data_IF_375235472939
#
_entry.id   IF_375235472939
#
_cell.length_a   1.000
_cell.length_b   1.000
_cell.length_c   1.000
_cell.angle_alpha   90.00
_cell.angle_beta   90.00
_cell.angle_gamma   90.00
#
_symmetry.space_group_name_H-M   'P 1'
#
loop_
_entity.id
_entity.type
_entity.pdbx_description
1 polymer ?
#
# COMPACT_ATOMS: atom_id res chain seq x y z
N UNK A 1 13.88 9.29 -4.80
CA UNK A 1 12.35 9.21 -4.75
C UNK A 1 11.95 10.60 -4.09
N UNK A 2 12.30 11.30 -2.97
CA UNK A 2 11.97 12.40 -2.63
C UNK A 2 10.96 13.38 -3.47
N UNK A 3 11.59 13.54 -4.45
CA UNK A 3 11.30 14.50 -5.75
C UNK A 3 10.03 13.90 -6.39
N UNK A 4 9.70 12.91 -6.38
CA UNK A 4 8.84 12.64 -7.07
C UNK A 4 7.39 12.47 -6.28
N UNK A 5 7.53 12.10 -5.07
CA UNK A 5 6.22 12.20 -3.84
C UNK A 5 5.61 13.96 -4.16
N UNK A 6 6.68 14.79 -3.86
CA UNK A 6 6.95 16.48 -3.73
C UNK A 6 5.91 17.16 -5.13
N UNK A 7 6.61 16.01 -6.25
CA UNK A 7 6.45 16.69 -7.74
C UNK A 7 4.53 16.10 -7.42
N UNK A 8 4.00 15.39 -7.41
CA UNK A 8 2.49 14.63 -7.11
C UNK A 8 1.68 15.84 -6.35
N UNK A 9 2.05 16.01 -5.23
CA UNK A 9 1.80 16.92 -4.37
C UNK A 9 1.73 18.33 -4.66
N UNK A 10 2.42 18.42 -5.23
CA UNK A 10 2.03 20.07 -5.75
C UNK A 10 1.61 20.12 -7.10
N UNK A 11 1.47 19.61 -8.11
CA UNK A 11 0.61 19.07 -9.20
C UNK A 11 -0.70 18.95 -8.82
N UNK A 12 -1.32 18.27 -7.58
CA UNK A 12 -2.28 18.25 -7.07
C UNK A 12 -3.00 19.32 -6.20
N UNK A 13 -1.88 20.38 -5.36
CA UNK A 13 -2.26 21.08 -4.85
C UNK A 13 -2.57 22.17 -5.52
N UNK A 14 -2.03 22.66 -6.76
CA UNK A 14 -2.07 23.59 -7.70
C UNK A 14 -3.12 23.40 -8.65
N UNK A 15 -4.17 22.30 -8.51
CA UNK A 15 -5.97 21.57 -9.33
C UNK A 15 -6.29 21.63 -8.04
N UNK A 16 -6.38 21.62 -6.70
CA UNK A 16 -7.39 21.66 -5.51
C UNK A 16 -7.24 23.21 -5.21
N UNK A 17 -6.06 23.77 -5.51
CA UNK A 17 -5.88 25.24 -4.14
C UNK A 17 -5.83 25.00 -2.87
N UNK A 18 -5.77 23.53 -2.59
CA UNK A 18 -5.80 23.32 -0.71
C UNK A 18 -3.79 22.25 -0.56
N UNK A 19 -3.61 22.50 -0.08
CA UNK A 19 -2.37 21.48 0.60
C UNK A 19 -2.59 19.78 0.69
N UNK A 20 -2.17 19.06 -0.17
CA UNK A 20 -2.23 17.37 -0.24
C UNK A 20 -1.64 17.15 0.88
N UNK A 21 -2.35 17.08 2.64
CA UNK A 21 -1.93 16.40 3.43
C UNK A 21 -2.61 14.81 3.50
N UNK A 22 -3.32 14.11 2.86
CA UNK A 22 -3.47 13.00 2.44
C UNK A 22 -3.21 11.88 1.77
N UNK A 23 -2.81 10.91 1.77
CA UNK A 23 -2.15 9.94 0.52
C UNK A 23 -2.35 8.87 0.83
N UNK A 24 -2.65 7.69 -0.17
CA UNK A 24 -2.50 5.79 0.30
C UNK A 24 -1.44 5.16 -0.56
N UNK A 25 -0.32 4.55 0.07
CA UNK A 25 0.29 3.90 -0.84
C UNK A 25 -0.37 2.45 -1.90
N UNK A 26 -0.09 2.47 -2.50
CA UNK A 26 -0.40 1.66 -3.50
C UNK A 26 0.29 -0.21 -3.41
N UNK A 27 -0.48 -1.10 -3.38
CA UNK A 27 0.06 -2.72 -3.74
C UNK A 27 0.96 -3.18 -2.34
N UNK A 28 0.68 -2.23 -1.48
CA UNK A 28 1.60 -2.78 -0.16
C UNK A 28 2.69 -2.41 -0.25
N UNK A 29 3.78 -1.68 -1.04
CA UNK A 29 4.87 -1.07 -0.74
C UNK A 29 4.96 -0.29 0.19
N UNK A 30 4.57 -0.32 1.44
CA UNK A 30 5.04 0.16 2.68
C UNK A 30 6.84 -0.35 3.33
N UNK A 31 6.98 0.92 3.38
CA UNK A 31 8.21 0.75 4.19
C UNK A 31 8.65 1.99 5.29
N UNK A 32 9.17 1.94 6.52
CA UNK A 32 9.07 2.78 7.07
C UNK A 32 9.80 4.27 6.54
N UNK A 33 10.82 4.01 5.48
CA UNK A 33 11.39 5.32 4.48
C UNK A 33 10.51 5.69 3.82
N UNK A 34 9.27 4.90 3.23
CA UNK A 34 8.19 5.09 2.41
C UNK A 34 7.53 6.38 3.55
N UNK A 35 6.83 6.31 4.52
CA UNK A 35 6.30 6.99 5.45
C UNK A 35 6.84 8.27 5.87
N UNK A 36 8.77 7.93 6.51
CA UNK A 36 9.29 9.45 6.52
C UNK A 36 9.38 10.44 5.40
N UNK A 37 9.48 9.69 4.26
CA UNK A 37 9.27 10.84 2.76
C UNK A 37 8.08 11.32 2.76
N UNK A 38 6.89 10.51 3.23
CA UNK A 38 5.75 11.39 3.19
C UNK A 38 5.52 12.51 3.92
N UNK A 39 6.02 12.19 5.23
CA UNK A 39 5.89 13.22 6.13
C UNK A 39 6.79 14.43 6.24
N UNK A 40 8.12 14.30 4.77
CA UNK A 40 8.73 15.23 4.90
C UNK A 40 8.18 15.81 3.85
N UNK A 41 7.41 15.69 2.91
CA UNK A 41 6.34 15.78 1.86
C UNK A 41 5.16 16.76 1.93
N UNK A 42 4.93 16.66 3.62
CA UNK A 42 3.65 17.43 4.09
C UNK A 42 2.81 16.48 4.26
N UNK A 43 2.98 15.37 4.03
CA UNK A 43 1.61 14.29 4.60
C UNK A 43 1.21 14.04 5.60
N UNK A 44 0.15 14.18 5.98
CA UNK A 44 -0.27 13.92 7.52
C UNK A 44 -0.61 12.91 7.75
N UNK A 45 -2.04 12.22 6.83
CA UNK A 45 -2.33 11.10 7.19
C UNK A 45 -2.32 10.39 5.96
N UNK A 46 -1.82 8.84 6.22
CA UNK A 46 -0.90 7.58 5.27
C UNK A 46 -1.44 6.27 5.03
N UNK A 47 -2.20 5.90 4.22
CA UNK A 47 -2.69 4.88 4.21
C UNK A 47 -2.15 3.89 3.52
N UNK A 48 -1.89 2.65 3.96
CA UNK A 48 -1.25 1.51 3.51
C UNK A 48 -2.34 -0.12 3.13
N UNK A 49 -1.79 -0.75 2.45
CA UNK A 49 -2.28 -1.28 2.52
C UNK A 49 -2.61 -3.13 3.33
N UNK A 50 -1.56 -2.23 4.47
CA UNK A 50 -1.50 -3.64 5.78
C UNK A 50 -2.47 -3.80 6.36
N UNK A 51 -3.50 -4.96 6.89
CA UNK A 51 -4.97 -4.93 7.26
C UNK A 51 -4.88 -4.93 8.37
N UNK A 52 -4.17 -3.65 9.48
CA UNK A 52 -4.48 -3.68 10.74
C UNK A 52 -5.17 -2.56 11.12
N UNK A 53 -6.17 -2.78 12.72
CA UNK A 53 -6.67 -1.74 12.76
C UNK A 53 -6.48 -0.83 13.77
N UNK A 54 -4.99 -0.93 13.95
CA UNK A 54 -4.31 -0.11 14.90
C UNK A 54 -3.51 1.05 13.62
N UNK A 55 -3.46 2.64 14.60
CA UNK A 55 -2.91 3.39 13.79
C UNK A 55 -1.58 3.39 14.71
N UNK A 56 -0.64 3.96 13.72
CA UNK A 56 0.85 4.33 14.10
C UNK A 56 1.45 5.53 13.66
N UNK A 57 2.41 6.09 13.94
CA UNK A 57 2.73 7.26 13.44
C UNK A 57 4.61 7.42 13.28
N UNK A 58 4.70 8.23 12.23
CA UNK A 58 6.33 7.89 11.92
C UNK A 58 6.23 9.66 11.52
N UNK A 59 7.17 10.60 12.15
CA UNK A 59 7.79 11.91 12.03
C UNK A 59 6.44 12.34 11.65
N UNK A 60 5.52 12.09 12.77
CA UNK A 60 4.39 13.24 12.79
C UNK A 60 3.27 12.82 11.42
N UNK A 61 3.33 11.94 10.63
CA UNK A 61 2.07 11.40 10.05
C UNK A 61 1.88 10.14 10.50
N UNK A 62 0.32 10.38 10.37
CA UNK A 62 -1.02 9.26 11.33
C UNK A 62 -0.76 8.13 9.77
N UNK A 63 -0.29 6.88 10.60
CA UNK A 63 -0.48 5.47 9.35
C UNK A 63 -2.13 4.31 9.44
N UNK A 64 -2.16 4.47 8.32
CA UNK A 64 -3.92 4.02 9.04
C UNK A 64 -3.61 2.70 8.18
N UNK A 65 -4.06 1.25 8.85
CA UNK A 65 -4.15 0.31 7.90
C UNK A 65 -5.47 0.05 7.47
N UNK A 66 -5.70 -0.39 6.40
CA UNK A 66 -7.01 -0.83 5.61
C UNK A 66 -7.26 -1.98 5.29
N UNK A 67 -8.54 -2.70 4.96
CA UNK A 67 -9.09 -3.75 5.11
C UNK A 67 -9.52 -3.16 3.92
N UNK A 68 -9.85 -4.55 2.61
CA UNK A 68 -9.83 -4.41 1.10
C UNK A 68 -11.02 -4.89 0.91
N UNK A 69 -11.84 -4.59 0.18
CA UNK A 69 -13.34 -4.47 -0.54
C UNK A 69 -13.03 -5.02 -1.89
N UNK A 70 -13.16 -6.20 -2.26
CA UNK A 70 -13.68 -7.30 -3.50
C UNK A 70 -14.24 -7.54 -4.15
N UNK A 71 -14.82 -7.43 -5.46
CA UNK A 71 -16.26 -7.89 -6.01
C UNK A 71 -16.80 -9.10 -5.29
N UNK A 72 -16.32 -10.15 -4.74
CA UNK A 72 -16.38 -11.06 -4.05
C UNK A 72 -16.79 -11.22 -2.34
N UNK A 73 -16.19 -9.57 -1.68
CA UNK A 73 -16.57 -9.56 -0.74
C UNK A 73 -18.38 -9.69 -0.44
N UNK A 74 -18.97 -10.28 0.23
CA UNK A 74 -20.23 -10.30 1.09
C UNK A 74 -20.15 -8.95 1.96
N UNK A 75 -22.08 -8.17 1.63
CA UNK A 75 -22.21 -6.95 2.11
C UNK A 75 -22.07 -7.62 3.56
N UNK A 76 -22.97 -8.75 4.26
CA UNK A 76 -22.26 -9.39 5.59
C UNK A 76 -20.58 -8.96 6.19
N UNK A 77 -19.61 -9.37 5.13
CA UNK A 77 -18.54 -9.29 5.55
C UNK A 77 -17.84 -8.24 5.61
N UNK A 78 -18.35 -7.23 4.78
CA UNK A 78 -18.32 -5.67 5.21
C UNK A 78 -18.47 -5.07 6.30
N UNK A 79 -19.73 -5.71 6.74
CA UNK A 79 -20.11 -5.64 8.21
C UNK A 79 -19.98 -5.48 9.20
N UNK A 80 -19.14 -6.83 9.03
CA UNK A 80 -18.62 -7.39 10.25
C UNK A 80 -17.43 -6.66 10.41
N UNK A 81 -16.81 -6.98 9.25
CA UNK A 81 -15.05 -5.50 9.04
C UNK A 81 -15.13 -4.05 9.84
N UNK A 82 -16.41 -3.16 9.54
CA UNK A 82 -16.90 -2.19 10.12
C UNK A 82 -17.32 -2.36 11.76
N UNK A 83 -18.24 -3.30 11.98
CA UNK A 83 -18.29 -3.48 13.54
C UNK A 83 -17.01 -3.93 14.21
N UNK A 84 -16.00 -3.87 13.59
CA UNK A 84 -14.43 -4.58 14.32
C UNK A 84 -14.36 -5.59 14.36
N UNK A 85 -15.23 -6.79 14.23
CA UNK A 85 -15.42 -7.99 14.56
C UNK A 85 -14.02 -8.67 14.20
N UNK A 86 -13.29 -9.39 15.03
CA UNK A 86 -12.05 -10.18 14.92
C UNK A 86 -11.52 -10.95 14.45
N UNK A 87 -12.42 -12.06 13.04
CA UNK A 87 -12.40 -13.24 12.70
C UNK A 87 -12.22 -12.17 11.36
N UNK A 88 -12.97 -11.96 10.39
CA UNK A 88 -12.86 -11.25 8.97
C UNK A 88 -11.50 -10.66 9.45
N UNK A 89 -11.46 -9.83 10.27
CA UNK A 89 -10.38 -9.22 10.45
C UNK A 89 -8.89 -10.23 10.23
N UNK A 90 -8.59 -11.37 11.25
CA UNK A 90 -7.78 -12.34 11.01
C UNK A 90 -7.51 -12.47 9.72
N UNK A 91 -8.29 -13.29 8.92
CA UNK A 91 -8.73 -13.43 7.56
C UNK A 91 -7.80 -13.00 6.72
N UNK A 92 -7.99 -11.42 6.60
CA UNK A 92 -7.29 -10.85 5.63
C UNK A 92 -6.08 -10.39 5.77
N UNK A 93 -5.73 -10.25 6.86
CA UNK A 93 -4.59 -10.50 7.49
C UNK A 93 -3.83 -11.95 7.38
N UNK A 94 -4.47 -13.05 7.77
CA UNK A 94 -3.92 -14.35 7.20
C UNK A 94 -3.58 -14.03 5.94
N UNK A 95 -4.49 -14.10 4.93
CA UNK A 95 -4.47 -14.10 3.16
C UNK A 95 -3.24 -13.37 2.84
N UNK A 96 -3.48 -12.17 3.75
CA UNK A 96 -2.17 -11.10 3.31
C UNK A 96 -0.76 -11.43 3.56
N UNK A 97 -0.31 -11.75 5.03
CA UNK A 97 0.73 -12.29 5.04
C UNK A 97 1.28 -14.11 4.45
N UNK A 98 -0.20 -15.14 3.92
CA UNK A 98 0.55 -16.02 3.01
C UNK A 98 0.81 -15.13 1.35
N UNK A 99 0.14 -14.55 1.03
CA UNK A 99 0.55 -13.99 -0.11
C UNK A 99 1.80 -12.97 -0.41
N UNK A 100 2.41 -12.12 1.28
CA UNK A 100 3.60 -11.95 1.32
C UNK A 100 4.26 -13.04 1.59
N UNK A 101 4.23 -13.88 2.24
CA UNK A 101 5.22 -15.44 2.38
C UNK A 101 5.69 -16.24 1.10
N UNK A 102 4.72 -16.69 0.07
CA UNK A 102 4.11 -16.56 -1.33
C UNK A 102 5.32 -15.59 -2.09
N UNK A 103 4.61 -14.78 -2.03
CA UNK A 103 5.49 -13.38 -2.79
C UNK A 103 7.57 -13.27 -2.15
N UNK A 104 7.80 -13.64 -1.22
CA UNK A 104 8.73 -14.25 -0.54
C UNK A 104 9.59 -14.56 -1.10
N UNK A 105 8.72 -16.44 -1.16
CA UNK A 105 9.64 -17.28 -2.06
C UNK A 105 9.12 -17.57 -3.54
N UNK A 106 8.34 -16.72 -4.27
CA UNK A 106 8.20 -16.14 -5.54
C UNK A 106 9.08 -15.43 -5.90
N UNK A 107 9.43 -14.22 -4.99
CA UNK A 107 10.12 -13.14 -5.12
C UNK A 107 11.89 -13.44 -6.41
N UNK A 108 12.82 -14.59 -5.99
CA UNK A 108 13.68 -14.55 -6.71
C UNK A 108 13.74 -15.16 -7.65
N UNK A 109 12.50 -16.28 -7.63
CA UNK A 109 12.14 -16.70 -8.87
C UNK A 109 11.37 -15.90 -9.99
N UNK A 110 10.29 -14.87 -9.49
CA UNK A 110 9.81 -13.73 -10.21
C UNK A 110 10.11 -13.09 -10.94
N UNK A 111 11.40 -12.52 -10.13
CA UNK A 111 12.47 -11.74 -10.40
C UNK A 111 13.54 -12.28 -12.36
N UNK A 112 13.64 -13.68 -11.61
CA UNK A 112 14.44 -14.62 -12.45
C UNK A 112 14.03 -14.03 -13.97
N UNK A 113 12.62 -14.68 -13.95
CA UNK A 113 11.30 -15.14 -14.73
C UNK A 113 11.30 -13.94 -15.78
N UNK A 114 10.71 -12.89 -14.82
CA UNK A 114 10.46 -11.18 -15.58
C UNK A 114 12.20 -11.29 -16.40
N UNK A 115 13.00 -10.81 -15.80
CA UNK A 115 14.28 -10.57 -16.35
C UNK A 115 14.88 -11.68 -17.95
N UNK A 116 14.53 -12.94 -17.47
CA UNK A 116 14.48 -13.42 -18.82
C UNK A 116 13.65 -13.77 -19.92
N UNK A 117 12.27 -12.99 -19.63
CA UNK A 117 11.53 -12.73 -20.36
C UNK A 117 11.55 -11.48 -21.11
N UNK A 118 12.31 -10.58 -20.45
CA UNK A 118 12.65 -9.17 -20.84
C UNK A 118 13.57 -9.23 -21.74
N UNK A 119 15.00 -10.27 -21.51
CA UNK A 119 15.79 -10.92 -22.29
C UNK A 119 15.48 -11.39 -23.35
N UNK A 120 14.35 -12.19 -23.31
CA UNK A 120 13.77 -12.65 -24.23
C UNK A 120 13.51 -11.79 -25.67
N UNK A 121 12.89 -10.85 -25.11
CA UNK A 121 12.22 -9.79 -25.95
C UNK A 121 13.64 -9.49 -26.65
N UNK A 122 14.16 -8.48 -26.37
CA UNK A 122 15.45 -7.98 -26.26
C UNK A 122 16.31 -8.31 -27.62
N UNK A 123 16.33 -9.83 -28.05
CA UNK A 123 17.44 -11.36 -28.44
C UNK A 123 16.13 -11.46 -29.94
N UNK A 124 14.85 -10.29 -29.95
CA UNK A 124 14.01 -10.94 -30.96
C UNK A 124 13.57 -10.09 -31.59
N UNK A 125 14.67 -8.56 -31.78
CA UNK A 125 14.18 -7.57 -32.18
C UNK A 125 15.90 -7.34 -32.98
#
# INVERSE_FOLDING_TARGET
MSLALSRICEERERSVGEPVRVASIPGGQYSRRVAEEAARAGIRYLFTSEPVARTWSVDGCLLFGRYTVQRWTSAPAVARLARGERLPRMSQYAIWNLKKGLKMLGGDAYLKIRQAVLEGRARSS
#
